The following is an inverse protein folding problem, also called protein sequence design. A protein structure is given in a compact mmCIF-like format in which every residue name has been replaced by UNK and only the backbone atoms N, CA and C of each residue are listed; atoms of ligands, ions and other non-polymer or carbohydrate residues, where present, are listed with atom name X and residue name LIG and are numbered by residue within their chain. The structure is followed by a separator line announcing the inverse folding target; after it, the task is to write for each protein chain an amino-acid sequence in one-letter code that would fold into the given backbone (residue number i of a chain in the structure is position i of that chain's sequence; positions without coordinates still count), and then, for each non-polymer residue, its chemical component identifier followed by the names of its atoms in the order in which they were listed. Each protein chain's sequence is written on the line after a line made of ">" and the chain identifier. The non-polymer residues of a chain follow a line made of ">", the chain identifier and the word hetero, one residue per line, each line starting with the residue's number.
data_IF_617580556754
#
_entry.id   IF_617580556754
#
_cell.length_a   1.000
_cell.length_b   1.000
_cell.length_c   1.000
_cell.angle_alpha   90.00
_cell.angle_beta   90.00
_cell.angle_gamma   90.00
#
_symmetry.space_group_name_H-M   'P 1'
#
loop_
_entity.id
_entity.type
_entity.pdbx_description
1 polymer ?
#
# COMPACT_ATOMS: atom_id res chain seq x y z
N UNK A 1 52.37 -44.27 4.98
CA UNK A 1 51.47 -43.79 6.10
C UNK A 1 50.88 -42.24 5.20
N UNK A 2 49.83 -41.75 5.03
CA UNK A 2 49.86 -40.50 4.25
C UNK A 2 48.18 -39.71 4.74
N UNK A 3 48.19 -39.03 6.16
CA UNK A 3 46.98 -38.29 6.95
C UNK A 3 47.06 -37.03 5.98
N UNK A 4 45.37 -37.37 5.65
CA UNK A 4 45.11 -36.09 4.59
C UNK A 4 44.20 -35.49 5.85
N UNK A 5 44.29 -34.19 6.61
CA UNK A 5 43.86 -33.22 7.40
C UNK A 5 42.73 -32.86 6.00
N UNK A 6 41.38 -33.29 6.86
CA UNK A 6 39.92 -32.67 6.59
C UNK A 6 39.54 -30.91 7.21
N UNK A 7 40.13 -30.23 6.38
CA UNK A 7 39.81 -28.31 6.75
C UNK A 7 38.00 -28.72 6.49
N UNK A 8 37.69 -28.64 8.19
CA UNK A 8 35.87 -28.68 8.49
C UNK A 8 35.70 -26.83 8.26
N UNK A 9 35.09 -26.63 6.71
CA UNK A 9 35.26 -25.09 6.50
C UNK A 9 33.73 -24.83 7.19
N UNK A 10 33.45 -23.73 8.23
CA UNK A 10 32.72 -23.12 9.16
C UNK A 10 32.09 -22.25 8.07
N UNK A 11 30.41 -22.35 7.45
CA UNK A 11 30.23 -21.38 6.62
C UNK A 11 29.19 -20.41 7.21
N UNK A 12 29.65 -19.29 7.98
CA UNK A 12 29.02 -18.43 8.23
C UNK A 12 27.77 -17.62 7.48
N UNK A 13 26.74 -17.65 7.78
CA UNK A 13 25.38 -17.50 7.20
C UNK A 13 25.46 -15.98 7.54
N UNK A 14 25.76 -14.95 7.01
CA UNK A 14 25.56 -13.73 6.66
C UNK A 14 24.52 -13.39 6.52
N UNK A 15 23.45 -13.30 7.56
CA UNK A 15 21.96 -12.79 7.60
C UNK A 15 21.99 -11.55 6.85
N UNK A 16 21.71 -11.22 5.27
CA UNK A 16 21.61 -10.29 4.87
C UNK A 16 20.10 -9.60 5.22
N UNK A 17 20.19 -8.65 6.11
CA UNK A 17 18.55 -8.18 6.11
C UNK A 17 18.87 -7.21 4.78
N UNK A 18 17.98 -7.43 4.12
CA UNK A 18 17.69 -6.11 2.75
C UNK A 18 16.75 -5.36 3.53
N UNK A 19 17.72 -4.49 2.96
CA UNK A 19 16.46 -3.15 3.66
C UNK A 19 15.43 -2.79 2.40
N UNK A 20 14.39 -3.90 2.61
CA UNK A 20 13.28 -3.63 1.44
C UNK A 20 12.94 -2.43 1.58
N UNK A 21 13.43 -2.36 0.21
CA UNK A 21 13.16 -0.96 -0.98
C UNK A 21 11.74 -0.74 -1.06
N UNK A 22 11.17 0.97 -0.64
CA UNK A 22 10.29 1.25 -0.69
C UNK A 22 9.79 1.14 -2.21
N UNK A 23 8.89 0.49 -2.62
CA UNK A 23 8.36 0.77 -3.93
C UNK A 23 7.52 1.88 -3.95
N UNK A 24 7.22 3.03 -4.81
CA UNK A 24 5.86 3.72 -5.52
C UNK A 24 5.33 3.90 -6.91
N UNK A 25 4.14 4.02 -6.52
CA UNK A 25 3.41 4.31 -7.93
C UNK A 25 2.59 4.98 -8.30
N UNK A 26 2.48 6.00 -9.13
CA UNK A 26 1.23 6.92 -9.20
C UNK A 26 -0.05 6.47 -9.70
N UNK A 27 -1.01 6.74 -8.97
CA UNK A 27 -2.56 7.01 -9.64
C UNK A 27 -2.99 8.10 -10.10
N UNK A 28 -4.41 7.48 -10.43
CA UNK A 28 -5.68 9.09 -10.83
C UNK A 28 -6.65 8.03 -9.56
N UNK A 29 -7.56 9.70 -9.61
CA UNK A 29 -8.27 9.10 -8.74
C UNK A 29 -9.73 9.10 -9.67
N UNK A 30 -10.74 7.77 -9.31
CA UNK A 30 -11.33 7.91 -10.61
C UNK A 30 -13.16 8.00 -9.14
N UNK A 31 -13.66 8.06 -9.63
CA UNK A 31 -15.55 7.31 -8.97
C UNK A 31 -15.31 6.16 -9.14
N UNK A 32 -15.64 6.10 -7.73
CA UNK A 32 -16.17 4.48 -7.06
C UNK A 32 -17.20 4.28 -8.08
N UNK A 33 -17.43 2.68 -9.17
CA UNK A 33 -18.65 2.33 -9.52
C UNK A 33 -19.64 2.31 -8.36
N UNK A 34 -20.69 3.04 -8.84
CA UNK A 34 -22.49 3.04 -7.98
C UNK A 34 -22.54 4.35 -7.39
N UNK A 35 -21.41 5.47 -7.50
CA UNK A 35 -21.16 6.43 -6.78
C UNK A 35 -21.03 8.31 -7.45
N UNK A 36 -21.17 7.81 -8.41
CA UNK A 36 -20.75 8.28 -9.71
C UNK A 36 -21.25 9.93 -9.85
N UNK A 37 -22.71 10.37 -9.57
CA UNK A 37 -23.22 11.59 -10.41
C UNK A 37 -23.11 12.48 -9.26
N UNK A 38 -22.87 13.08 -7.86
CA UNK A 38 -23.17 13.77 -6.92
C UNK A 38 -21.74 14.45 -6.58
N UNK A 39 -20.55 13.53 -6.37
CA UNK A 39 -19.29 14.35 -6.03
C UNK A 39 -18.53 14.49 -7.35
N UNK A 40 -17.47 15.46 -7.11
CA UNK A 40 -16.33 15.50 -7.60
C UNK A 40 -15.59 14.94 -7.88
N UNK A 41 -14.67 14.00 -8.79
CA UNK A 41 -13.51 12.85 -8.80
C UNK A 41 -12.42 14.02 -7.86
N UNK A 42 -11.13 13.08 -6.94
CA UNK A 42 -10.60 13.61 -6.08
C UNK A 42 -9.44 14.49 -7.06
N UNK A 43 -8.82 15.20 -6.60
CA UNK A 43 -7.68 16.02 -7.46
C UNK A 43 -6.22 16.12 -7.10
N UNK A 44 -5.49 16.03 -7.12
CA UNK A 44 -3.94 16.30 -6.95
C UNK A 44 -2.99 15.10 -7.51
N UNK A 45 -1.58 15.12 -7.04
CA UNK A 45 -0.83 13.95 -7.35
C UNK A 45 -0.66 12.94 -6.29
N UNK A 46 -1.53 11.81 -6.40
CA UNK A 46 -1.84 11.21 -5.30
C UNK A 46 -0.64 9.77 -6.07
N UNK A 47 0.29 8.93 -4.98
CA UNK A 47 0.93 7.87 -5.05
C UNK A 47 0.80 6.72 -3.84
N UNK A 48 0.82 5.37 -4.32
CA UNK A 48 0.66 4.67 -3.47
C UNK A 48 2.21 4.28 -3.61
N UNK A 49 2.33 4.23 -1.96
CA UNK A 49 3.79 3.73 -1.17
C UNK A 49 3.25 2.62 -0.79
N UNK A 50 4.39 1.37 -0.96
CA UNK A 50 4.80 0.13 -0.19
C UNK A 50 5.95 0.35 0.53
N UNK A 51 5.98 0.30 1.98
CA UNK A 51 7.10 0.24 2.73
C UNK A 51 6.67 -0.85 3.60
N UNK A 52 7.75 -2.13 4.17
CA UNK A 52 7.47 -2.96 5.00
C UNK A 52 6.09 -3.49 4.87
N UNK A 53 5.67 -4.00 3.59
CA UNK A 53 4.72 -4.73 3.43
C UNK A 53 3.12 -3.69 3.17
N UNK A 54 3.69 -2.54 4.28
CA UNK A 54 2.37 -1.53 4.24
C UNK A 54 2.29 -0.77 3.03
N UNK A 55 0.84 -0.32 2.54
CA UNK A 55 0.12 -0.16 1.63
C UNK A 55 -0.21 2.05 1.99
N UNK A 56 0.61 2.89 1.67
CA UNK A 56 -0.10 4.14 2.37
C UNK A 56 -0.36 4.82 0.85
N UNK A 57 -1.72 5.53 1.28
CA UNK A 57 -2.02 6.67 0.08
C UNK A 57 -1.34 8.31 0.63
N UNK A 58 -0.62 8.67 -0.44
CA UNK A 58 0.38 10.07 -0.29
C UNK A 58 -0.12 10.89 -1.20
N UNK A 59 0.09 12.40 -1.04
CA UNK A 59 -0.26 12.71 -1.98
C UNK A 59 0.87 13.83 -1.96
N UNK A 60 1.52 14.71 -2.70
CA UNK A 60 2.78 15.66 -2.95
C UNK A 60 2.52 16.88 -1.74
N UNK A 61 1.18 17.40 -1.45
CA UNK A 61 1.33 18.28 -0.88
C UNK A 61 0.87 18.11 0.25
N UNK A 62 1.01 16.96 1.25
CA UNK A 62 0.50 16.18 2.45
C UNK A 62 1.72 15.79 3.10
N UNK A 63 2.38 16.12 4.01
CA UNK A 63 3.15 15.58 5.02
C UNK A 63 3.02 14.19 5.42
N UNK A 64 1.90 13.59 5.75
CA UNK A 64 1.53 12.54 6.20
C UNK A 64 0.94 11.33 5.34
N UNK A 65 0.58 10.34 5.41
CA UNK A 65 -0.45 9.51 4.15
C UNK A 65 -1.40 9.76 5.14
N UNK A 66 -2.53 9.58 3.90
CA UNK A 66 -4.01 9.89 4.12
C UNK A 66 -4.26 8.50 4.64
N UNK A 67 -4.21 8.00 4.83
CA UNK A 67 -4.17 6.36 5.32
C UNK A 67 -2.59 5.51 4.88
N UNK A 68 -2.81 4.14 6.14
CA UNK A 68 -1.76 3.29 5.95
C UNK A 68 -2.67 2.38 6.38
N UNK A 69 -2.57 0.49 5.31
CA UNK A 69 -2.95 -0.32 5.83
C UNK A 69 -1.96 -1.09 5.47
N UNK A 70 -2.51 -2.71 6.39
CA UNK A 70 -1.35 -3.59 6.14
C UNK A 70 -1.71 -4.45 5.34
N UNK A 71 -2.09 -5.40 4.23
CA UNK A 71 -2.51 -6.41 3.67
C UNK A 71 -2.30 -7.92 3.88
N UNK A 72 -3.40 -8.28 3.70
CA UNK A 72 -3.13 -9.83 3.91
C UNK A 72 -2.04 -10.38 2.46
N UNK A 73 -1.53 -11.55 3.46
CA UNK A 73 -0.66 -12.36 2.14
C UNK A 73 -0.52 -12.26 0.65
N UNK A 74 -2.20 -12.15 0.43
CA UNK A 74 -2.58 -12.34 -1.05
C UNK A 74 -2.72 -11.20 -1.66
N UNK A 75 -2.20 -9.97 -0.94
CA UNK A 75 -2.89 -8.64 -1.24
C UNK A 75 -3.65 -7.82 -0.44
N UNK A 76 -4.85 -8.09 -0.58
CA UNK A 76 -6.30 -8.12 -0.19
C UNK A 76 -6.39 -7.07 0.75
N UNK A 77 -7.60 -6.16 1.13
CA UNK A 77 -7.27 -5.54 2.64
C UNK A 77 -8.97 -5.30 2.73
N UNK A 78 -9.99 -5.02 3.56
CA UNK A 78 -10.87 -4.38 3.70
C UNK A 78 -11.81 -4.55 5.21
N UNK A 79 -11.27 -3.16 5.23
CA UNK A 79 -11.72 -2.27 6.68
C UNK A 79 -11.62 -1.23 6.40
N UNK A 80 -12.45 -0.44 7.89
CA UNK A 80 -11.99 0.81 8.07
C UNK A 80 -10.99 1.16 8.53
N UNK A 81 -10.25 2.52 8.21
CA UNK A 81 -9.09 2.85 9.22
C UNK A 81 -9.60 3.94 9.49
N UNK A 82 -8.92 5.37 10.12
CA UNK A 82 -8.46 6.47 10.56
C UNK A 82 -8.16 6.95 9.19
N UNK A 83 -8.39 7.63 8.61
CA UNK A 83 -8.23 9.17 7.79
C UNK A 83 -7.74 10.34 8.43
N UNK A 84 -6.26 10.35 8.00
CA UNK A 84 -5.74 11.85 8.38
C UNK A 84 -7.36 13.22 7.78
N UNK A 85 -7.28 13.04 6.28
CA UNK A 85 -7.85 13.56 5.61
C UNK A 85 -9.55 14.78 6.90
N UNK A 86 -10.52 13.59 7.27
CA UNK A 86 -11.75 13.79 7.59
C UNK A 86 -12.20 13.48 8.82
N UNK A 87 -10.90 12.99 10.32
CA UNK A 87 -11.57 12.80 11.46
C UNK A 87 -12.63 11.55 11.81
N UNK A 88 -12.86 10.92 10.54
CA UNK A 88 -13.69 9.74 10.83
C UNK A 88 -12.52 8.66 9.98
N UNK A 89 -13.33 7.53 10.38
CA UNK A 89 -12.54 6.39 9.40
C UNK A 89 -13.07 6.12 8.07
N UNK A 90 -11.81 6.02 6.83
CA UNK A 90 -12.15 5.50 5.68
C UNK A 90 -12.53 4.42 5.90
N UNK A 91 -13.48 3.97 4.90
CA UNK A 91 -13.12 1.93 4.03
C UNK A 91 -12.46 1.98 3.22
N UNK A 92 -11.42 1.25 3.31
CA UNK A 92 -10.27 0.74 2.39
C UNK A 92 -10.39 -0.33 1.84
N UNK A 93 -10.79 -0.76 0.53
CA UNK A 93 -10.92 -1.76 0.02
C UNK A 93 -9.44 -1.95 -1.18
N UNK A 94 -8.79 -2.70 -0.91
CA UNK A 94 -7.95 -3.45 -1.86
C UNK A 94 -7.89 -4.79 -2.48
N UNK A 95 -8.52 -5.17 -3.82
CA UNK A 95 -8.46 -6.09 -4.43
C UNK A 95 -7.30 -7.09 -3.48
N UNK A 96 -7.39 -8.83 -3.75
CA UNK A 96 -6.33 -9.68 -4.08
C UNK A 96 -5.30 -9.29 -5.46
N UNK A 97 -3.90 -9.57 -5.15
CA UNK A 97 -2.87 -9.40 -6.41
C UNK A 97 -1.55 -8.85 -5.50
N UNK A 98 -0.41 -8.54 -6.37
CA UNK A 98 0.53 -7.85 -5.79
C UNK A 98 1.01 -6.89 -6.72
N UNK A 99 1.49 -5.67 -6.10
CA UNK A 99 2.15 -4.39 -7.34
C UNK A 99 0.66 -3.84 -7.42
N UNK A 100 0.80 -2.56 -8.69
CA UNK A 100 -0.26 -1.60 -9.02
C UNK A 100 -1.19 -1.62 -9.55
N UNK A 101 -2.34 -1.88 -8.46
CA UNK A 101 -3.68 -2.36 -8.72
C UNK A 101 -4.67 -1.28 -8.33
N UNK A 102 -6.03 -1.09 -9.15
CA UNK A 102 -7.16 -0.27 -8.27
C UNK A 102 -7.22 -0.47 -6.70
N UNK A 103 -7.40 0.59 -5.87
CA UNK A 103 -7.97 0.78 -4.47
C UNK A 103 -9.08 1.30 -4.62
N UNK A 104 -10.21 0.92 -4.06
CA UNK A 104 -11.59 2.04 -3.71
C UNK A 104 -11.56 2.36 -1.80
N UNK A 105 -11.91 3.67 -1.54
CA UNK A 105 -11.58 4.28 -0.88
C UNK A 105 -12.88 5.00 -0.37
N UNK A 106 -13.53 4.71 0.72
CA UNK A 106 -14.93 4.83 1.08
C UNK A 106 -14.57 5.78 2.43
N UNK A 107 -15.00 7.10 2.70
CA UNK A 107 -15.90 7.19 3.98
C UNK A 107 -17.09 6.97 4.98
N UNK A 108 -17.10 6.72 6.11
CA UNK A 108 -17.80 6.14 6.37
C UNK A 108 -19.01 7.05 6.63
N UNK A 109 -19.32 8.62 7.19
CA UNK A 109 -20.05 9.90 7.33
C UNK A 109 -19.86 10.44 5.92
N UNK A 110 -19.52 9.69 5.32
CA UNK A 110 -19.76 10.87 3.57
C UNK A 110 -20.52 9.50 2.56
N UNK A 111 -21.62 9.86 1.39
CA UNK A 111 -21.69 8.41 0.45
C UNK A 111 -20.44 8.88 -0.34
N UNK A 112 -19.62 10.19 -0.44
CA UNK A 112 -18.56 9.94 -1.91
C UNK A 112 -17.70 8.63 -1.29
N UNK A 113 -17.03 8.18 -2.42
CA UNK A 113 -16.10 7.30 -2.90
C UNK A 113 -15.50 7.68 -3.82
N UNK A 114 -14.03 7.13 -4.10
CA UNK A 114 -13.00 6.95 -5.26
C UNK A 114 -12.37 6.09 -5.24
N UNK A 115 -11.78 5.81 -6.65
CA UNK A 115 -11.03 4.54 -7.10
C UNK A 115 -9.26 4.96 -7.17
N UNK A 116 -8.40 4.74 -6.85
CA UNK A 116 -6.97 5.21 -7.04
C UNK A 116 -7.20 3.72 -8.30
N UNK A 117 -6.80 4.33 -9.24
CA UNK A 117 -6.31 3.89 -10.25
C UNK A 117 -4.81 3.81 -10.87
N UNK A 118 -4.15 2.91 -10.79
CA UNK A 118 -2.50 2.88 -11.43
C UNK A 118 -2.78 3.57 -12.90
N UNK A 119 -1.45 4.64 -12.83
CA UNK A 119 -1.24 5.33 -14.04
C UNK A 119 -0.07 4.60 -15.01
#
# INVERSE_FOLDING_TARGET
>A
MKVRAVAVILLLAAGTALAQASLEWPVVIEHAPGNASTCAPGTGDPMIRVTDGALSLRFASFPQPIWTVKPAPDGSFDAVVPSYADSNGARITVPAGTGPRPITTRQQSQPCGYRLVPK
#
